data_IF_577593627215
#
_entry.id   IF_577593627215
#
_cell.length_a   1.000
_cell.length_b   1.000
_cell.length_c   1.000
_cell.angle_alpha   90.00
_cell.angle_beta   90.00
_cell.angle_gamma   90.00
#
_symmetry.space_group_name_H-M   'P 1'
#
loop_
_entity.id
_entity.type
_entity.pdbx_description
1 polymer ?
#
# COMPACT_ATOMS: atom_id res chain seq x y z
N UNK A 1 10.72 -4.44 0.40
CA UNK A 1 9.19 -3.74 1.09
C UNK A 1 8.84 -2.49 0.76
N UNK A 2 7.55 -2.82 0.68
CA UNK A 2 7.15 -1.30 0.35
C UNK A 2 6.91 -0.49 2.00
N UNK A 3 6.52 0.70 2.29
CA UNK A 3 5.90 0.74 3.37
C UNK A 3 4.53 2.33 2.70
N UNK A 4 3.56 1.73 3.34
CA UNK A 4 2.19 2.81 3.39
C UNK A 4 1.94 3.50 4.98
N UNK A 5 2.56 4.87 4.87
CA UNK A 5 1.98 5.73 5.92
C UNK A 5 0.55 6.03 5.83
N UNK A 6 -0.33 6.09 6.83
CA UNK A 6 -1.51 6.23 6.60
C UNK A 6 -2.13 6.27 7.95
N UNK A 7 -2.62 7.05 8.25
CA UNK A 7 -3.60 7.40 9.96
C UNK A 7 -5.14 6.42 10.16
N UNK A 8 -5.62 6.49 8.64
CA UNK A 8 -7.07 6.23 8.52
C UNK A 8 -6.87 4.93 7.01
N UNK A 9 -7.78 4.23 7.73
CA UNK A 9 -8.67 3.14 6.34
C UNK A 9 -7.57 1.91 6.13
N UNK A 10 -6.53 2.11 7.15
CA UNK A 10 -5.68 0.44 7.12
C UNK A 10 -6.07 -0.52 6.44
N UNK A 11 -7.21 -1.23 7.34
CA UNK A 11 -7.67 -2.25 7.06
C UNK A 11 -8.37 -2.34 5.00
N UNK A 12 -9.33 -0.98 4.96
CA UNK A 12 -9.23 -1.56 3.61
C UNK A 12 -8.01 -1.26 2.11
N UNK A 13 -6.92 -0.69 2.78
CA UNK A 13 -5.94 -0.47 2.21
C UNK A 13 -5.13 -2.37 2.17
N UNK A 14 -4.79 -2.66 3.18
CA UNK A 14 -4.47 -4.08 3.49
C UNK A 14 -5.21 -5.26 2.66
N UNK A 15 -6.69 -4.95 2.86
CA UNK A 15 -7.73 -5.67 1.92
C UNK A 15 -7.46 -5.42 0.36
N UNK A 16 -7.05 -4.30 -0.26
CA UNK A 16 -7.21 -3.89 -1.91
C UNK A 16 -6.16 -4.08 -2.25
N UNK A 17 -4.65 -3.80 -1.67
CA UNK A 17 -3.35 -4.33 -1.68
C UNK A 17 -3.24 -6.03 -2.12
N UNK A 18 -3.80 -6.62 -0.81
CA UNK A 18 -3.79 -7.95 -1.04
C UNK A 18 -4.49 -8.81 -2.21
N UNK A 19 -5.15 -7.86 -2.61
CA UNK A 19 -6.46 -8.33 -3.63
C UNK A 19 -5.70 -8.71 -5.15
N UNK A 20 -4.42 -7.16 -5.14
CA UNK A 20 -3.66 -7.64 -6.52
C UNK A 20 -2.93 -8.44 -7.06
N UNK A 21 -3.70 -9.91 -6.92
CA UNK A 21 -2.88 -11.51 -7.64
C UNK A 21 -1.71 -11.14 -7.73
N UNK A 22 -1.09 -11.44 -6.39
CA UNK A 22 -0.60 -11.55 -5.28
C UNK A 22 0.94 -10.31 -5.57
N UNK A 23 0.77 -9.85 -6.01
CA UNK A 23 2.21 -8.70 -6.22
C UNK A 23 2.11 -7.98 -4.56
N UNK A 24 1.23 -7.88 -3.86
CA UNK A 24 1.33 -7.75 -2.64
C UNK A 24 0.79 -8.01 -1.10
N UNK A 25 1.94 -8.35 -0.27
CA UNK A 25 1.72 -9.25 0.75
C UNK A 25 1.44 -8.21 2.04
N UNK A 26 1.04 -8.07 2.75
CA UNK A 26 0.47 -7.51 4.07
C UNK A 26 1.60 -8.46 4.92
N UNK A 27 3.00 -7.55 5.33
CA UNK A 27 3.70 -8.49 6.61
C UNK A 27 3.50 -8.03 7.69
N UNK A 28 3.63 -6.07 8.13
CA UNK A 28 3.19 -6.02 9.26
C UNK A 28 2.95 -4.73 9.50
N UNK A 29 2.40 -3.93 10.94
CA UNK A 29 1.92 -2.89 10.71
C UNK A 29 2.87 -2.28 12.22
N UNK A 30 3.32 -1.01 11.89
CA UNK A 30 3.79 -0.44 12.73
C UNK A 30 3.42 1.16 13.18
N UNK A 31 2.84 1.48 14.09
CA UNK A 31 2.18 2.46 14.05
C UNK A 31 1.09 2.85 13.38
N UNK A 32 1.06 4.16 12.12
CA UNK A 32 0.63 4.01 11.01
C UNK A 32 0.97 3.84 9.52
N UNK A 33 2.42 3.18 9.75
CA UNK A 33 3.23 2.64 8.42
C UNK A 33 2.85 1.35 8.38
N UNK A 34 2.22 0.65 7.46
CA UNK A 34 1.76 -0.70 7.13
C UNK A 34 3.19 -0.84 5.91
N UNK A 35 3.42 -1.97 6.62
CA UNK A 35 4.64 -2.63 5.69
C UNK A 35 4.28 -3.87 4.57
N UNK A 36 4.53 -4.11 3.48
CA UNK A 36 4.07 -4.95 2.61
C UNK A 36 5.68 -5.57 1.52
N UNK A 37 5.41 -6.73 1.16
CA UNK A 37 6.33 -7.83 0.18
C UNK A 37 5.67 -7.49 -0.75
N UNK A 38 6.44 -7.26 -1.98
CA UNK A 38 5.98 -7.31 -3.40
C UNK A 38 6.92 -8.16 -4.17
N UNK A 39 6.02 -8.55 -5.22
CA UNK A 39 6.95 -9.30 -6.31
C UNK A 39 7.58 -8.75 -7.04
N UNK A 40 7.19 -7.56 -7.16
CA UNK A 40 8.03 -6.40 -8.01
C UNK A 40 9.21 -5.97 -7.62
N UNK A 41 10.37 -6.04 -8.74
CA UNK A 41 11.50 -6.11 -8.28
C UNK A 41 11.76 -4.33 -8.44
N UNK A 42 11.13 -3.73 -8.84
CA UNK A 42 11.64 -2.32 -8.65
C UNK A 42 10.72 -1.93 -7.93
N UNK A 43 11.29 -1.43 -6.58
CA UNK A 43 10.52 -0.89 -5.37
C UNK A 43 9.72 0.45 -5.55
N UNK A 44 10.61 1.34 -5.90
CA UNK A 44 9.75 2.67 -6.64
C UNK A 44 8.94 1.93 -7.46
N UNK A 45 8.62 1.52 -8.45
CA UNK A 45 7.42 1.19 -8.86
C UNK A 45 6.29 0.59 -8.63
N UNK A 46 6.36 -0.33 -7.08
CA UNK A 46 5.76 -1.28 -6.86
C UNK A 46 5.15 0.17 -5.80
N UNK A 47 5.88 0.96 -5.40
CA UNK A 47 5.18 2.16 -4.05
C UNK A 47 4.72 3.08 -5.24
N UNK A 48 4.73 3.22 -6.15
CA UNK A 48 4.12 3.70 -6.96
C UNK A 48 2.41 3.11 -7.90
N UNK A 49 2.55 1.88 -7.79
CA UNK A 49 1.43 1.20 -8.22
C UNK A 49 0.31 1.02 -6.79
N UNK A 50 1.02 0.45 -5.73
CA UNK A 50 0.79 0.77 -4.67
C UNK A 50 -0.63 1.93 -4.28
N UNK A 51 0.57 2.78 -4.26
CA UNK A 51 -0.53 4.79 -4.41
C UNK A 51 -1.46 4.67 -5.37
N UNK A 52 -1.16 4.46 -6.53
CA UNK A 52 -2.34 4.63 -7.90
C UNK A 52 -3.13 3.85 -7.70
N UNK A 53 -3.25 2.44 -7.24
CA UNK A 53 -4.87 1.30 -6.97
C UNK A 53 -5.03 1.99 -5.75
N UNK A 54 -4.70 2.31 -4.69
CA UNK A 54 -5.27 3.15 -3.16
C UNK A 54 -6.57 4.27 -3.91
N UNK A 55 -5.19 5.47 -4.47
CA UNK A 55 -6.27 6.48 -5.70
C UNK A 55 -7.48 6.40 -6.24
N UNK A 56 -7.57 4.78 -6.94
CA UNK A 56 -8.32 4.39 -7.19
C UNK A 56 -9.76 4.32 -6.77
N UNK A 57 -9.74 4.03 -6.09
CA UNK A 57 -11.02 3.63 -5.13
C UNK A 57 -11.45 4.98 -4.49
N UNK A 58 -12.82 4.99 -4.57
CA UNK A 58 -13.44 6.84 -3.61
C UNK A 58 -12.93 6.93 -2.26
N UNK A 59 -12.59 5.62 -1.56
CA UNK A 59 -12.21 6.29 -0.03
C UNK A 59 -11.00 6.79 0.39
N UNK A 60 -10.14 6.38 -1.15
CA UNK A 60 -8.57 6.14 -1.32
C UNK A 60 -8.21 7.67 -2.12
N UNK A 61 -9.21 8.23 -2.62
CA UNK A 61 -8.97 9.18 -3.57
C UNK A 61 -8.67 10.77 -2.50
N UNK A 62 -9.73 11.22 -1.49
CA UNK A 62 -9.67 12.02 -0.66
C UNK A 62 -8.42 11.57 0.89
N UNK A 63 -8.28 9.87 0.40
CA UNK A 63 -7.36 9.98 1.63
C UNK A 63 -5.36 10.50 1.55
N UNK A 64 -5.39 10.88 2.89
CA UNK A 64 -3.63 11.42 2.91
C UNK A 64 -3.23 10.34 3.28
N UNK A 65 -2.23 10.17 2.44
CA UNK A 65 -1.04 8.98 2.73
C UNK A 65 0.00 8.80 1.87
N UNK A 66 1.04 8.04 2.71
CA UNK A 66 2.21 8.15 1.72
C UNK A 66 2.59 6.65 1.42
N UNK A 67 3.08 6.30 -0.17
CA UNK A 67 3.91 5.07 -0.31
C UNK A 67 5.29 5.11 -0.41
N UNK A 68 6.36 4.63 0.02
CA UNK A 68 7.31 4.68 -0.18
C UNK A 68 8.59 3.02 -0.31
N UNK A 69 9.47 3.09 -1.08
CA UNK A 69 10.12 1.89 -1.19
C UNK A 69 10.81 1.62 0.53
N UNK A 70 11.23 0.69 0.65
CA UNK A 70 11.99 0.53 1.81
C UNK A 70 12.80 0.08 1.98
#
# INVERSE_FOLDING_TARGET
MIAINTPLQNDNIIKLLESQDGQFTFAQKKGIKLLFETTIEDKDAAAKLARETIKKEPWGAGLYFQATAE
#
